data_IF_644279300816
#
_entry.id   IF_644279300816
#
_cell.length_a   1.000
_cell.length_b   1.000
_cell.length_c   1.000
_cell.angle_alpha   90.00
_cell.angle_beta   90.00
_cell.angle_gamma   90.00
#
_symmetry.space_group_name_H-M   'P 1'
#
loop_
_entity.id
_entity.type
_entity.pdbx_description
1 polymer ?
#
# COMPACT_ATOMS: atom_id res chain seq x y z
N UNK A 1 -5.26 9.17 4.44
CA UNK A 1 -5.02 8.39 2.98
C UNK A 1 -5.15 6.93 3.54
N UNK A 2 -4.14 6.20 3.54
CA UNK A 2 -4.17 4.74 3.54
C UNK A 2 -5.08 4.03 4.44
N UNK A 3 -5.62 4.73 5.61
CA UNK A 3 -5.96 4.42 6.40
C UNK A 3 -7.68 4.62 5.80
N UNK A 4 -8.47 5.56 5.38
CA UNK A 4 -9.37 6.13 5.10
C UNK A 4 -9.55 4.97 3.39
N UNK A 5 -8.62 4.97 3.05
CA UNK A 5 -9.46 4.05 2.04
C UNK A 5 -9.50 2.82 2.10
N UNK A 6 -8.66 1.74 3.09
CA UNK A 6 -8.77 0.93 3.56
C UNK A 6 -10.34 0.68 4.10
N UNK A 7 -10.48 1.77 5.13
CA UNK A 7 -12.03 1.67 5.55
C UNK A 7 -13.14 1.53 4.64
N UNK A 8 -13.16 1.96 3.43
CA UNK A 8 -13.58 1.89 2.04
C UNK A 8 -14.11 0.86 1.24
N UNK A 9 -12.76 0.57 1.17
CA UNK A 9 -12.69 -0.73 -0.03
C UNK A 9 -13.37 -2.16 1.51
N UNK A 10 -12.98 -2.30 2.52
CA UNK A 10 -13.50 -3.12 2.91
C UNK A 10 -15.23 -3.15 3.25
N UNK A 11 -15.68 -1.90 3.22
CA UNK A 11 -17.03 -1.67 3.03
C UNK A 11 -17.62 -2.11 1.84
N UNK A 12 -17.04 -1.92 0.99
CA UNK A 12 -17.41 -1.58 -0.44
C UNK A 12 -17.66 -3.27 -0.75
N UNK A 13 -16.36 -4.22 -0.78
CA UNK A 13 -15.86 -5.32 -0.90
C UNK A 13 -15.83 -6.50 0.12
N UNK A 14 -16.66 -6.61 0.94
CA UNK A 14 -16.27 -7.07 2.53
C UNK A 14 -15.98 -8.53 2.54
N UNK A 15 -16.12 -9.03 0.54
CA UNK A 15 -15.08 -10.73 0.77
C UNK A 15 -13.64 -10.44 0.86
N UNK A 16 -12.88 -8.85 0.51
CA UNK A 16 -11.54 -9.29 0.37
C UNK A 16 -10.97 -9.38 2.03
N UNK A 17 -11.43 -9.37 3.10
CA UNK A 17 -11.45 -9.36 4.36
C UNK A 17 -10.71 -11.11 4.54
N UNK A 18 -11.31 -11.74 3.19
CA UNK A 18 -11.15 -13.30 3.37
C UNK A 18 -9.99 -13.15 2.97
N UNK A 19 -9.25 -12.00 1.94
CA UNK A 19 -7.55 -12.23 1.78
C UNK A 19 -6.76 -11.72 2.56
N UNK A 20 -7.18 -10.36 3.58
CA UNK A 20 -6.45 -9.78 4.13
C UNK A 20 -5.69 -10.57 5.33
N UNK A 21 -4.20 -10.46 5.53
CA UNK A 21 -3.78 -11.41 5.83
C UNK A 21 -3.54 -9.58 7.29
N UNK A 22 -4.07 -10.21 8.98
CA UNK A 22 -4.67 -9.59 10.34
C UNK A 22 -5.11 -8.30 9.74
N UNK A 23 -6.24 -8.43 8.85
CA UNK A 23 -7.36 -7.52 8.45
C UNK A 23 -6.61 -6.13 7.54
N UNK A 24 -5.23 -6.36 7.33
CA UNK A 24 -4.30 -5.30 6.33
C UNK A 24 -4.84 -4.89 5.15
N UNK A 25 -5.53 -3.87 5.07
CA UNK A 25 -5.18 -3.65 3.21
C UNK A 25 -4.15 -3.45 2.64
N UNK A 26 -3.12 -2.17 3.55
CA UNK A 26 -1.91 -1.21 2.99
C UNK A 26 -1.01 -1.77 3.70
N UNK A 27 0.26 -2.28 4.06
CA UNK A 27 1.47 -2.35 4.11
C UNK A 27 1.54 -0.94 5.22
N UNK A 28 1.80 -1.03 6.04
CA UNK A 28 2.33 0.01 7.18
C UNK A 28 3.60 1.00 6.99
N UNK A 29 4.72 1.02 5.71
CA UNK A 29 5.37 1.34 5.16
C UNK A 29 5.15 2.73 4.21
N UNK A 30 4.97 3.28 3.72
CA UNK A 30 5.00 4.14 2.90
C UNK A 30 6.40 5.19 2.04
N UNK A 31 6.19 5.09 0.79
CA UNK A 31 6.97 6.09 -0.15
C UNK A 31 6.69 6.98 0.10
N UNK A 32 7.49 8.16 0.31
CA UNK A 32 7.39 9.40 0.41
C UNK A 32 8.63 9.98 -0.56
N UNK A 33 8.22 10.60 -1.77
CA UNK A 33 9.66 11.60 -2.93
C UNK A 33 9.24 12.61 -3.24
N UNK A 34 9.96 14.05 -3.02
CA UNK A 34 10.10 15.06 -3.83
C UNK A 34 10.00 14.66 -5.30
N UNK A 35 9.23 15.98 -5.86
CA UNK A 35 8.84 15.93 -7.07
C UNK A 35 10.01 16.47 -7.89
N UNK A 36 10.68 15.79 -8.95
CA UNK A 36 11.81 16.73 -9.39
C UNK A 36 13.01 15.60 -10.21
N UNK A 37 13.06 13.96 -9.70
CA UNK A 37 13.89 13.31 -10.08
C UNK A 37 13.70 11.49 -9.95
N UNK A 38 12.04 11.29 -9.62
CA UNK A 38 12.13 10.36 -9.31
C UNK A 38 11.92 9.58 -11.42
N UNK A 39 12.57 8.19 -10.95
CA UNK A 39 12.59 7.62 -12.16
C UNK A 39 11.62 6.33 -11.67
N UNK A 40 11.52 5.56 -12.78
CA UNK A 40 10.79 3.95 -12.65
C UNK A 40 11.15 3.11 -11.68
N UNK A 41 12.81 3.36 -11.94
CA UNK A 41 13.94 2.57 -10.57
C UNK A 41 13.36 2.55 -9.49
N UNK A 42 13.15 3.97 -8.92
CA UNK A 42 13.12 3.98 -7.50
C UNK A 42 12.10 3.41 -6.94
N UNK A 43 10.95 3.95 -7.97
CA UNK A 43 9.66 2.51 -7.34
C UNK A 43 9.60 1.45 -7.49
N UNK A 44 10.45 0.80 -8.19
CA UNK A 44 11.38 -0.59 -8.36
C UNK A 44 11.48 -1.20 -7.01
N UNK A 45 12.95 -0.55 -6.61
CA UNK A 45 13.32 -0.48 -5.70
C UNK A 45 12.80 -0.53 -4.28
N UNK A 46 11.91 0.39 -4.01
CA UNK A 46 10.94 0.63 -3.16
C UNK A 46 10.16 -0.61 -2.70
N UNK A 47 9.13 -1.08 -3.82
CA UNK A 47 9.06 -2.45 -3.66
C UNK A 47 9.47 -3.51 -3.53
N UNK A 48 10.48 -3.68 -3.90
CA UNK A 48 11.67 -4.83 -3.83
C UNK A 48 11.78 -5.12 -2.50
N UNK A 49 12.12 -3.67 -1.70
CA UNK A 49 12.96 -3.92 -0.65
C UNK A 49 11.68 -3.71 0.51
N UNK A 50 10.13 -3.76 0.35
CA UNK A 50 9.42 -3.95 1.25
C UNK A 50 8.88 -5.44 1.25
N UNK A 51 9.32 -5.99 2.58
CA UNK A 51 9.03 -7.13 3.17
C UNK A 51 10.26 -7.75 3.60
N UNK A 52 11.38 -7.70 2.96
CA UNK A 52 12.91 -7.54 4.10
C UNK A 52 12.39 -7.41 5.80
#
# INVERSE_FOLDING_TARGET
>A
YKSASSRLIKKEYPEIKKHLWKDMFWSQSYCLISTGGVTVDIIKEYIQTQGR
#
